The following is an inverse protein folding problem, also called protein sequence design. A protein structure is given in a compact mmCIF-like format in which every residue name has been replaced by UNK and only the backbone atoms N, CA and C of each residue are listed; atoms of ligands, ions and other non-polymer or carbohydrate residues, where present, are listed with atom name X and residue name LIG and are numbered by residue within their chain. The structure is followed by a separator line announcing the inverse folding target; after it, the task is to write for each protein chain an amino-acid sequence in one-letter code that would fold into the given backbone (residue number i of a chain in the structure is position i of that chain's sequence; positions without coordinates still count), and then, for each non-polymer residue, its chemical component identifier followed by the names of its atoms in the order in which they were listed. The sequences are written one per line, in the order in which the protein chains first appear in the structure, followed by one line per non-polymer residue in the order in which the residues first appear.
data_IF_647778363164
#
_entry.id   IF_647778363164
#
_cell.length_a   1.000
_cell.length_b   1.000
_cell.length_c   1.000
_cell.angle_alpha   90.00
_cell.angle_beta   90.00
_cell.angle_gamma   90.00
#
_symmetry.space_group_name_H-M   'P 1'
#
loop_
_entity.id
_entity.type
_entity.pdbx_description
1 polymer ?
#
# COMPACT_ATOMS: atom_id res chain seq x y z
N UNK A 1 -0.12 -98.07 25.22
CA UNK A 1 -0.10 -97.04 26.64
C UNK A 1 0.89 -96.11 26.46
N UNK A 2 0.70 -94.87 26.20
CA UNK A 2 1.69 -93.70 26.27
C UNK A 2 1.33 -92.68 25.63
N UNK A 3 1.03 -91.93 26.49
CA UNK A 3 0.52 -89.96 26.79
C UNK A 3 0.73 -89.28 24.92
N UNK A 4 0.05 -88.75 24.47
CA UNK A 4 0.25 -87.67 23.47
C UNK A 4 -0.37 -86.34 24.27
N UNK A 5 0.51 -85.33 24.75
CA UNK A 5 0.66 -84.07 25.34
C UNK A 5 1.61 -83.43 25.35
N UNK A 6 1.49 -82.54 24.29
CA UNK A 6 2.69 -81.19 24.50
C UNK A 6 3.36 -80.46 22.78
N UNK A 7 1.67 -80.28 22.07
CA UNK A 7 1.90 -79.21 20.86
C UNK A 7 0.99 -78.81 20.17
N UNK A 8 1.19 -77.82 20.93
CA UNK A 8 -0.03 -76.60 21.08
C UNK A 8 0.38 -75.38 21.47
N UNK A 9 1.31 -74.88 21.14
CA UNK A 9 2.02 -73.55 22.07
C UNK A 9 2.79 -72.42 21.31
N UNK A 10 2.83 -72.68 19.67
CA UNK A 10 3.53 -71.53 19.12
C UNK A 10 3.22 -70.88 17.94
N UNK A 11 2.05 -71.19 17.98
CA UNK A 11 1.73 -70.61 16.66
C UNK A 11 0.62 -69.09 16.89
N UNK A 12 0.11 -69.16 18.39
CA UNK A 12 -0.11 -67.80 18.60
C UNK A 12 0.65 -66.45 18.67
N UNK A 13 1.88 -66.44 18.90
CA UNK A 13 2.89 -65.06 18.84
C UNK A 13 3.39 -64.47 17.72
N UNK A 14 2.98 -64.90 16.31
CA UNK A 14 3.28 -64.43 15.28
C UNK A 14 2.33 -64.12 14.04
N UNK A 15 1.17 -63.30 14.44
CA UNK A 15 -0.21 -62.70 14.15
C UNK A 15 -0.67 -61.51 15.27
N UNK A 16 0.50 -60.81 15.88
CA UNK A 16 0.15 -59.58 16.49
C UNK A 16 1.21 -58.69 16.19
N UNK A 17 1.98 -58.72 15.73
CA UNK A 17 3.29 -58.23 15.23
C UNK A 17 3.17 -57.65 13.98
N UNK A 18 2.09 -57.49 13.14
CA UNK A 18 2.12 -57.31 11.42
C UNK A 18 0.86 -56.32 11.42
N UNK A 19 -0.01 -55.58 12.47
CA UNK A 19 -1.05 -55.11 12.40
C UNK A 19 -0.91 -53.77 13.22
N UNK A 20 0.37 -53.32 13.42
CA UNK A 20 1.07 -51.90 13.80
C UNK A 20 2.21 -51.18 13.08
N UNK A 21 2.21 -51.31 11.97
CA UNK A 21 3.30 -50.92 11.25
C UNK A 21 2.34 -50.47 10.01
N UNK A 22 1.19 -50.38 9.86
CA UNK A 22 0.63 -49.52 8.86
C UNK A 22 -0.50 -48.67 9.37
N UNK A 23 -0.40 -48.09 9.99
CA UNK A 23 -1.35 -46.71 10.88
C UNK A 23 -0.01 -45.30 11.32
N UNK A 24 1.11 -45.26 10.57
CA UNK A 24 1.92 -44.12 11.29
C UNK A 24 2.32 -43.46 9.83
N UNK A 25 1.75 -43.58 8.54
CA UNK A 25 2.32 -42.95 7.67
C UNK A 25 1.03 -42.19 6.63
N UNK A 26 0.04 -42.01 8.16
CA UNK A 26 -1.06 -41.11 7.32
C UNK A 26 -0.90 -40.01 8.08
N UNK A 27 -0.01 -39.56 8.60
CA UNK A 27 -0.33 -38.52 9.26
C UNK A 27 0.90 -36.65 8.82
N UNK A 28 1.49 -36.79 7.81
CA UNK A 28 2.55 -35.94 7.50
C UNK A 28 1.80 -35.36 6.10
N UNK A 29 0.41 -35.46 5.71
CA UNK A 29 0.28 -34.13 4.77
C UNK A 29 0.55 -32.75 5.57
N UNK A 30 1.52 -32.46 5.33
CA UNK A 30 2.01 -30.93 6.09
C UNK A 30 1.03 -29.72 5.71
N UNK A 31 0.37 -29.72 6.35
CA UNK A 31 -0.36 -28.16 6.16
C UNK A 31 0.48 -27.18 5.88
N UNK A 32 1.46 -27.14 4.54
CA UNK A 32 1.99 -26.45 4.17
C UNK A 32 1.10 -24.64 4.50
N UNK A 33 0.59 -24.13 5.48
CA UNK A 33 -0.08 -22.80 5.73
C UNK A 33 0.85 -22.42 4.81
N UNK A 34 -0.03 -21.86 3.45
CA UNK A 34 0.39 -21.16 2.07
C UNK A 34 0.53 -19.64 3.22
N UNK A 35 1.49 -18.76 3.43
CA UNK A 35 1.52 -17.94 4.02
C UNK A 35 0.84 -16.96 3.07
N UNK A 36 0.02 -16.76 3.37
CA UNK A 36 -0.87 -15.37 2.72
C UNK A 36 -1.27 -14.02 3.52
N UNK A 37 -1.52 -13.00 2.60
CA UNK A 37 -1.63 -11.69 3.47
C UNK A 37 -3.01 -11.00 2.47
N UNK A 38 -3.23 -10.37 3.27
CA UNK A 38 -4.77 -9.85 2.98
C UNK A 38 -4.92 -8.15 2.37
N UNK A 39 -5.05 -8.00 0.91
CA UNK A 39 -5.28 -6.71 0.30
C UNK A 39 -6.93 -6.05 0.24
N UNK A 40 -6.90 -5.13 0.42
CA UNK A 40 -7.82 -4.13 0.87
C UNK A 40 -8.32 -3.45 -0.72
N UNK A 41 -9.10 -2.91 -1.35
CA UNK A 41 -9.13 -2.16 -2.45
C UNK A 41 -10.35 -1.31 -2.08
N UNK A 42 -10.17 -0.20 -2.17
CA UNK A 42 -11.22 1.04 -2.56
C UNK A 42 -12.34 0.70 -3.81
N UNK A 43 -13.36 1.00 -3.50
CA UNK A 43 -14.22 1.13 -4.80
C UNK A 43 -15.82 2.02 -4.53
N UNK A 44 -14.82 3.31 -4.73
CA UNK A 44 -15.67 4.45 -4.74
C UNK A 44 -17.28 4.64 -5.12
N UNK A 45 -17.16 3.76 -6.35
CA UNK A 45 -18.44 4.02 -7.66
C UNK A 45 -19.85 3.08 -6.65
N UNK A 46 -19.16 1.70 -5.97
CA UNK A 46 -19.97 1.11 -4.96
C UNK A 46 -19.93 1.14 -3.44
N UNK A 47 -19.39 2.46 -3.46
CA UNK A 47 -19.21 2.60 -1.71
C UNK A 47 -18.56 1.37 -0.98
N UNK A 48 -17.60 0.24 -1.60
CA UNK A 48 -17.41 -0.47 -0.51
C UNK A 48 -16.11 -0.36 -0.80
N UNK A 49 -15.27 -2.07 -0.03
CA UNK A 49 -14.19 -1.94 0.17
C UNK A 49 -13.59 -3.25 -0.21
N UNK A 50 -13.85 -4.07 -1.00
CA UNK A 50 -12.96 -5.53 -1.76
C UNK A 50 -11.66 -5.84 -0.61
N UNK A 51 -12.26 -7.22 -0.17
CA UNK A 51 -10.93 -7.63 0.60
C UNK A 51 -10.55 -8.72 -0.29
N UNK A 52 -9.42 -9.27 -0.17
CA UNK A 52 -8.85 -10.91 -0.86
C UNK A 52 -7.55 -10.88 -0.10
N UNK A 53 -7.62 -12.44 -0.33
CA UNK A 53 -6.35 -13.22 0.42
C UNK A 53 -5.14 -13.34 -0.82
N UNK A 54 -3.99 -12.88 -0.56
CA UNK A 54 -3.04 -13.01 -1.52
C UNK A 54 -1.90 -14.01 -1.24
N UNK A 55 -1.80 -14.80 -2.05
CA UNK A 55 -0.50 -15.96 -1.81
C UNK A 55 0.54 -15.33 -1.78
N UNK A 56 1.61 -15.36 -0.89
CA UNK A 56 2.84 -15.21 -0.90
C UNK A 56 4.10 -15.88 -1.79
N UNK A 57 3.53 -16.88 -2.58
CA UNK A 57 3.87 -17.51 -3.49
C UNK A 57 3.63 -17.41 -4.74
N UNK A 58 2.44 -16.78 -5.05
CA UNK A 58 2.00 -16.93 -6.60
C UNK A 58 1.17 -15.64 -6.89
N UNK A 59 1.09 -14.62 -5.73
CA UNK A 59 0.54 -13.32 -5.99
C UNK A 59 -1.32 -13.26 -5.99
N UNK A 60 -1.43 -14.74 -6.03
CA UNK A 60 -3.00 -14.90 -6.70
C UNK A 60 -4.03 -14.75 -5.43
N UNK A 61 -4.82 -13.43 -6.26
CA UNK A 61 -5.63 -13.28 -5.39
C UNK A 61 -7.04 -14.10 -5.19
N UNK A 62 -7.50 -14.31 -4.07
CA UNK A 62 -8.98 -14.64 -3.01
C UNK A 62 -9.85 -14.10 -2.71
N UNK A 63 -10.82 -14.11 -3.39
CA UNK A 63 -11.65 -12.95 -2.14
C UNK A 63 -12.02 -14.13 -0.68
N UNK A 64 -12.05 -12.68 -0.31
CA UNK A 64 -12.61 -13.02 1.59
C UNK A 64 -13.83 -13.10 1.87
N UNK A 65 -14.54 -14.37 2.38
CA UNK A 65 -16.21 -14.59 2.47
C UNK A 65 -16.56 -13.04 3.03
N UNK A 66 -17.64 -12.59 2.41
CA UNK A 66 -18.14 -11.52 2.79
C UNK A 66 -17.73 -10.34 2.04
N UNK A 67 -16.74 -10.31 1.33
CA UNK A 67 -16.19 -8.79 0.33
C UNK A 67 -17.05 -8.72 -0.81
N UNK A 68 -17.06 -7.85 -1.07
CA UNK A 68 -16.82 -6.51 -1.04
C UNK A 68 -17.83 -6.06 0.68
N UNK A 69 -17.26 -5.57 1.09
CA UNK A 69 -17.64 -4.95 2.98
C UNK A 69 -18.27 -3.66 2.21
N UNK A 70 -19.56 -3.16 3.09
CA UNK A 70 -19.89 -1.64 3.34
C UNK A 70 -18.83 -0.86 3.40
N UNK A 71 -18.71 0.67 3.04
CA UNK A 71 -17.73 1.38 3.62
C UNK A 71 -18.65 2.59 3.53
N UNK A 72 -17.88 4.10 3.61
CA UNK A 72 -18.25 5.09 3.62
C UNK A 72 -18.71 5.65 1.70
N UNK A 73 -19.33 6.74 1.85
CA UNK A 73 -19.15 7.57 0.42
C UNK A 73 -18.34 7.46 -0.30
N UNK A 74 -18.11 7.35 -1.21
CA UNK A 74 -16.89 7.24 -2.31
C UNK A 74 -15.64 6.61 -1.03
N UNK A 75 -15.19 5.58 -1.07
CA UNK A 75 -13.71 5.60 -0.69
C UNK A 75 -12.72 5.65 -1.26
N UNK A 76 -12.06 6.75 -1.04
CA UNK A 76 -10.96 6.83 -2.27
C UNK A 76 -9.60 6.09 -1.74
N UNK A 77 -9.15 6.44 -0.74
CA UNK A 77 -7.92 5.77 0.04
C UNK A 77 -8.00 5.05 1.08
N UNK A 78 -7.62 3.85 0.98
CA UNK A 78 -7.10 2.92 2.54
C UNK A 78 -5.88 2.74 2.82
N UNK A 79 -5.62 3.25 3.85
CA UNK A 79 -4.40 2.95 5.26
C UNK A 79 -4.80 1.41 6.24
N UNK A 80 -3.92 0.90 6.47
CA UNK A 80 -3.62 0.20 7.59
C UNK A 80 -2.79 0.12 8.72
N UNK A 81 -3.09 0.07 9.87
CA UNK A 81 -2.24 0.69 11.15
C UNK A 81 -1.11 -0.77 11.16
N UNK A 82 0.11 -0.27 11.61
CA UNK A 82 1.13 -1.67 11.26
C UNK A 82 1.28 -2.66 12.16
N UNK A 83 0.40 -2.68 13.15
CA UNK A 83 -0.39 -4.01 13.36
C UNK A 83 -1.54 -4.84 12.73
N UNK A 84 -1.54 -4.50 11.74
CA UNK A 84 -2.91 -5.30 10.98
C UNK A 84 -4.18 -5.47 11.88
N UNK A 85 -4.03 -4.34 12.67
CA UNK A 85 -5.48 -4.47 13.40
C UNK A 85 -6.99 -3.26 13.27
N UNK A 86 -6.56 -2.58 12.33
CA UNK A 86 -7.25 -1.31 11.92
C UNK A 86 -6.99 -0.94 10.54
N UNK A 87 -8.29 -0.92 9.80
CA UNK A 87 -8.29 0.11 8.19
C UNK A 87 -8.88 1.09 8.75
N UNK A 88 -8.10 2.06 7.75
CA UNK A 88 -9.20 3.62 7.51
C UNK A 88 -9.10 3.82 6.48
N UNK A 89 -10.46 4.19 6.07
CA UNK A 89 -10.98 4.77 4.81
C UNK A 89 -11.76 6.12 3.97
N UNK A 90 -10.68 7.00 3.60
CA UNK A 90 -10.99 8.16 3.30
C UNK A 90 -12.49 8.75 2.65
N UNK A 91 -13.56 8.88 2.99
CA UNK A 91 -14.98 8.48 1.87
C UNK A 91 -14.70 10.19 1.81
N UNK A 92 -14.51 10.31 0.26
CA UNK A 92 -14.31 11.61 -0.56
C UNK A 92 -15.91 12.35 -0.32
N UNK A 93 -16.69 11.74 -0.90
CA UNK A 93 -18.03 12.43 -0.77
C UNK A 93 -18.54 12.53 0.50
N UNK A 94 -18.35 11.20 1.45
CA UNK A 94 -18.92 11.36 2.68
C UNK A 94 -18.30 12.97 3.63
N UNK A 95 -17.28 13.20 3.38
CA UNK A 95 -16.33 13.94 4.07
C UNK A 95 -15.96 13.51 5.42
N UNK A 96 -15.93 12.28 5.71
CA UNK A 96 -15.45 11.86 6.50
C UNK A 96 -14.18 10.51 6.30
N UNK A 97 -13.73 10.20 7.42
CA UNK A 97 -12.87 8.92 7.46
C UNK A 97 -13.64 7.22 8.07
N UNK A 98 -13.96 6.55 7.35
CA UNK A 98 -13.96 5.02 8.22
C UNK A 98 -12.96 4.56 8.81
N UNK A 99 -13.77 4.01 10.19
CA UNK A 99 -12.33 2.84 10.91
C UNK A 99 -12.92 1.79 10.58
N UNK A 100 -12.01 0.91 10.54
CA UNK A 100 -12.45 -0.73 10.00
C UNK A 100 -11.77 -1.25 11.30
N UNK A 101 -12.08 -2.29 11.50
CA UNK A 101 -11.49 -3.70 12.63
C UNK A 101 -11.40 -4.90 11.81
N UNK A 102 -10.11 -5.11 11.57
CA UNK A 102 -9.64 -6.16 10.90
C UNK A 102 -9.80 -7.44 11.69
N UNK A 103 -10.51 -8.58 11.14
CA UNK A 103 -10.42 -9.72 11.48
C UNK A 103 -8.72 -10.77 11.03
N UNK A 104 -8.16 -10.84 11.64
CA UNK A 104 -6.65 -11.23 10.86
C UNK A 104 -7.02 -12.87 10.38
N UNK A 105 -7.83 -13.19 11.12
CA UNK A 105 -8.39 -14.84 10.96
C UNK A 105 -9.22 -15.19 9.61
N UNK A 106 -9.94 -14.07 8.88
CA UNK A 106 -11.02 -14.18 7.61
C UNK A 106 -10.24 -13.18 7.09
N UNK A 107 -9.63 -11.87 7.25
CA UNK A 107 -9.84 -10.90 6.47
C UNK A 107 -10.31 -10.50 6.39
N UNK A 108 -11.97 -10.72 7.01
CA UNK A 108 -13.13 -9.64 6.84
C UNK A 108 -12.78 -8.72 7.62
N UNK A 109 -13.20 -7.35 7.44
CA UNK A 109 -13.59 -5.61 8.12
C UNK A 109 -14.66 -5.59 8.54
N UNK A 110 -14.81 -4.56 9.98
CA UNK A 110 -16.36 -4.37 10.33
C UNK A 110 -16.07 -2.96 10.17
N UNK A 111 -16.89 -2.15 9.73
CA UNK A 111 -16.90 -1.01 10.32
C UNK A 111 -17.09 -0.41 11.88
N UNK A 112 -16.78 0.32 12.41
CA UNK A 112 -16.72 0.91 13.77
C UNK A 112 -17.38 2.25 13.70
N UNK A 113 -18.68 2.30 14.03
CA UNK A 113 -19.35 3.88 14.36
C UNK A 113 -19.26 4.68 15.49
N UNK A 114 -19.43 6.14 15.43
CA UNK A 114 -19.51 6.30 14.47
C UNK A 114 -18.28 6.73 13.27
N UNK A 115 -18.67 7.37 12.10
CA UNK A 115 -17.12 7.85 11.27
C UNK A 115 -16.36 8.90 11.83
N UNK A 116 -15.45 9.52 12.00
CA UNK A 116 -13.89 10.87 12.10
C UNK A 116 -14.38 11.63 11.13
N UNK A 117 -15.12 12.72 11.27
CA UNK A 117 -15.29 13.75 10.09
C UNK A 117 -13.82 14.30 9.79
N UNK A 118 -13.71 14.42 8.19
CA UNK A 118 -12.53 15.37 7.58
C UNK A 118 -12.57 16.73 7.35
N UNK A 119 -12.05 16.97 6.32
CA UNK A 119 -11.95 18.04 5.75
C UNK A 119 -12.96 18.04 4.53
N UNK A 120 -13.32 18.94 3.79
CA UNK A 120 -14.05 18.55 2.52
C UNK A 120 -12.96 17.51 1.45
N UNK A 121 -14.10 16.47 1.03
CA UNK A 121 -13.09 16.01 -0.32
C UNK A 121 -12.30 15.11 0.01
N UNK A 122 -12.02 14.50 1.25
CA UNK A 122 -10.50 13.66 1.78
C UNK A 122 -10.49 12.55 0.67
N UNK A 123 -9.22 12.57 0.04
CA UNK A 123 -8.62 11.54 -1.46
C UNK A 123 -7.29 10.87 -0.93
N UNK A 124 -6.33 11.27 -0.08
CA UNK A 124 -5.72 10.25 0.25
C UNK A 124 -5.24 10.38 2.00
N UNK A 125 -4.73 9.52 2.54
CA UNK A 125 -4.56 9.40 3.74
C UNK A 125 -3.28 8.42 3.82
N UNK A 126 -2.23 9.05 4.72
CA UNK A 126 -0.97 8.41 5.52
C UNK A 126 -0.95 8.37 6.59
N UNK A 127 0.03 7.28 7.21
CA UNK A 127 -0.23 6.94 8.52
C UNK A 127 1.19 7.34 8.89
N UNK A 128 2.54 7.37 10.02
CA UNK A 128 3.75 7.43 10.50
C UNK A 128 3.66 5.76 10.84
N UNK A 129 5.40 5.60 10.80
CA UNK A 129 5.19 4.31 11.10
C UNK A 129 5.08 3.87 12.61
N UNK A 130 4.81 4.61 12.99
CA UNK A 130 4.20 3.77 14.33
C UNK A 130 2.97 3.91 14.74
N UNK A 131 1.83 4.24 13.81
CA UNK A 131 0.39 3.92 13.54
C UNK A 131 -0.23 5.04 14.74
N UNK A 132 1.07 6.18 15.30
CA UNK A 132 0.39 7.02 15.94
C UNK A 132 -0.56 8.50 15.72
N UNK A 133 -0.28 8.24 14.13
CA UNK A 133 -0.79 9.96 13.74
C UNK A 133 -1.28 9.30 12.17
N UNK A 134 -2.86 9.93 12.03
CA UNK A 134 -3.41 9.63 10.84
C UNK A 134 -3.38 11.10 10.01
N UNK A 135 -2.99 11.28 9.04
CA UNK A 135 -2.88 12.49 8.03
C UNK A 135 -4.10 12.23 6.55
N UNK A 136 -4.64 13.33 6.91
CA UNK A 136 -5.79 12.86 5.82
C UNK A 136 -5.82 14.27 4.70
N UNK A 137 -6.00 14.21 3.01
CA UNK A 137 -5.45 15.28 2.28
C UNK A 137 -7.11 15.75 1.74
N UNK A 138 -7.59 16.69 2.04
CA UNK A 138 -8.51 16.89 1.73
C UNK A 138 -8.78 18.24 0.32
N UNK A 139 -9.00 17.68 -0.78
CA UNK A 139 -8.84 18.13 -1.89
C UNK A 139 -9.74 19.85 -1.93
N UNK A 140 -10.85 19.82 -1.49
CA UNK A 140 -11.48 20.81 -1.74
C UNK A 140 -11.56 22.09 -0.88
N UNK A 141 -11.15 21.75 0.67
CA UNK A 141 -10.84 22.48 1.64
C UNK A 141 -9.11 23.00 1.56
N UNK A 142 -8.13 22.33 0.67
CA UNK A 142 -6.73 22.41 0.59
C UNK A 142 -6.40 22.92 2.15
N UNK A 143 -6.34 21.71 2.93
CA UNK A 143 -6.08 21.56 3.78
C UNK A 143 -5.46 20.14 4.56
N UNK A 144 -5.16 19.88 5.84
CA UNK A 144 -4.75 18.50 5.77
C UNK A 144 -5.17 18.17 7.59
N UNK A 145 -5.98 17.67 6.89
CA UNK A 145 -6.46 16.93 8.56
C UNK A 145 -5.67 15.92 9.86
N UNK A 146 -5.69 16.39 10.84
CA UNK A 146 -4.66 15.03 11.17
C UNK A 146 -5.29 14.74 12.27
N UNK A 147 -5.03 13.18 12.78
CA UNK A 147 -5.57 12.82 13.82
C UNK A 147 -4.91 12.09 14.78
N UNK A 148 -4.62 11.86 16.24
CA UNK A 148 -4.41 10.65 17.24
C UNK A 148 -4.70 9.21 16.84
N UNK A 149 -4.29 8.30 17.16
CA UNK A 149 -4.70 7.09 16.99
C UNK A 149 -4.78 6.94 17.89
N UNK A 150 -6.13 6.00 18.94
CA UNK A 150 -5.59 5.28 20.16
C UNK A 150 -5.89 3.83 19.12
N UNK A 151 -4.26 3.44 20.32
CA UNK A 151 -3.54 2.10 19.54
C UNK A 151 -4.59 0.53 20.33
N UNK A 152 -5.23 1.01 21.00
CA UNK A 152 -6.14 0.01 21.60
C UNK A 152 -7.89 -0.08 20.82
N UNK A 153 -8.27 0.99 20.27
CA UNK A 153 -9.22 1.12 20.18
C UNK A 153 -9.31 1.21 18.71
N UNK A 154 -8.30 2.16 17.95
CA UNK A 154 -8.18 2.46 16.79
C UNK A 154 -9.16 3.85 16.43
N UNK A 155 -9.48 3.91 17.66
CA UNK A 155 -10.76 5.90 17.56
C UNK A 155 -9.55 6.53 16.81
N UNK A 156 -10.24 7.60 16.28
CA UNK A 156 -9.00 9.12 15.51
C UNK A 156 -9.50 10.13 16.72
N UNK A 157 -8.79 11.10 17.13
CA UNK A 157 -8.99 11.71 17.80
C UNK A 157 -8.15 13.37 17.19
N UNK A 158 -8.82 14.48 16.83
CA UNK A 158 -8.45 15.47 16.06
C UNK A 158 -7.35 16.07 17.23
N UNK A 159 -5.92 16.06 16.34
CA UNK A 159 -5.01 17.00 17.20
C UNK A 159 -5.23 18.44 17.36
N UNK A 160 -4.60 19.30 18.17
CA UNK A 160 -5.06 20.82 18.22
C UNK A 160 -4.51 21.69 16.99
N UNK A 161 -5.07 22.25 16.98
CA UNK A 161 -4.68 23.01 14.98
C UNK A 161 -5.38 22.59 14.12
N UNK A 162 -5.65 21.34 14.06
CA UNK A 162 -6.02 20.48 12.17
C UNK A 162 -7.64 21.64 12.18
N UNK A 163 -8.31 21.49 11.18
CA UNK A 163 -7.13 20.95 9.91
C UNK A 163 -5.83 22.08 9.80
N UNK A 164 -5.25 21.73 9.26
CA UNK A 164 -3.86 22.63 8.81
C UNK A 164 -4.22 23.05 7.61
N UNK A 165 -4.36 24.41 7.53
CA UNK A 165 -3.91 24.90 5.43
C UNK A 165 -2.37 24.67 4.81
N UNK A 166 -3.15 24.50 3.75
CA UNK A 166 -1.94 24.65 2.53
C UNK A 166 -2.41 25.91 2.13
N UNK A 167 -1.82 25.93 0.89
CA UNK A 167 -2.42 27.61 0.49
C UNK A 167 -3.51 27.40 -0.49
N UNK A 168 -4.48 28.63 -0.44
CA UNK A 168 -5.58 28.50 -0.66
C UNK A 168 -5.76 27.83 -2.58
N UNK A 169 -6.66 27.14 -3.13
CA UNK A 169 -6.69 26.46 -4.31
C UNK A 169 -6.05 25.31 -4.53
N UNK A 170 -5.16 25.12 -3.55
CA UNK A 170 -3.56 24.05 -3.58
C UNK A 170 -4.37 22.84 -3.98
N UNK A 171 -5.36 22.09 -3.64
CA UNK A 171 -5.81 21.12 -3.91
C UNK A 171 -5.12 19.96 -3.82
N UNK A 172 -4.72 19.53 -2.36
CA UNK A 172 -3.96 18.85 -1.64
C UNK A 172 -4.25 17.06 -2.85
N UNK A 173 -3.71 16.10 -3.08
CA UNK A 173 -4.00 15.16 -3.93
C UNK A 173 -3.18 13.75 -3.08
N UNK A 174 -2.30 13.67 -2.68
CA UNK A 174 -1.26 12.72 -2.34
C UNK A 174 -0.27 13.29 -1.55
N UNK A 175 -0.51 12.48 -0.09
CA UNK A 175 0.86 13.20 0.78
C UNK A 175 1.45 11.59 1.25
N UNK A 176 3.00 11.74 2.21
CA UNK A 176 3.53 10.90 2.32
C UNK A 176 4.46 11.20 3.78
N UNK A 177 4.09 10.19 4.49
CA UNK A 177 4.99 10.78 5.66
C UNK A 177 6.45 10.04 5.62
N UNK A 178 7.62 11.18 5.52
CA UNK A 178 9.33 9.95 6.01
C UNK A 178 8.87 8.99 6.89
N UNK A 179 10.15 7.95 6.48
CA UNK A 179 10.13 6.68 6.98
C UNK A 179 10.85 6.83 8.83
N UNK A 180 11.33 8.16 9.07
CA UNK A 180 11.21 8.40 10.59
C UNK A 180 10.07 8.96 10.85
N UNK A 181 9.28 9.31 10.10
CA UNK A 181 7.62 10.06 11.01
C UNK A 181 7.93 11.45 11.32
N UNK A 182 9.09 11.57 10.91
CA UNK A 182 9.45 13.12 11.79
C UNK A 182 9.18 14.56 9.92
N UNK A 183 8.69 14.24 9.20
CA UNK A 183 8.44 14.98 7.93
C UNK A 183 7.10 14.34 7.06
N UNK A 184 6.40 15.46 6.85
CA UNK A 184 4.99 15.30 6.01
C UNK A 184 5.49 15.94 4.59
N UNK A 185 5.15 14.89 3.83
CA UNK A 185 4.76 15.80 2.72
C UNK A 185 4.10 15.76 1.06
N UNK A 186 3.48 16.70 0.78
CA UNK A 186 2.07 16.48 0.00
C UNK A 186 1.66 17.45 -0.93
N UNK A 187 1.60 16.63 -2.05
CA UNK A 187 1.56 17.01 -3.81
C UNK A 187 0.25 17.75 -3.88
N UNK A 188 0.48 19.20 -4.51
CA UNK A 188 -0.62 19.76 -5.00
C UNK A 188 -0.90 20.02 -6.96
N UNK A 189 -1.82 19.14 -6.56
CA UNK A 189 -2.37 19.18 -8.04
C UNK A 189 -2.12 20.19 -9.11
N UNK A 190 -2.81 21.53 -8.59
CA UNK A 190 -3.43 22.33 -9.20
C UNK A 190 -1.69 23.71 -9.36
N UNK A 191 -0.94 23.46 -8.13
CA UNK A 191 -0.15 24.58 -8.27
C UNK A 191 1.22 24.09 -8.31
N UNK A 192 1.52 22.89 -8.89
CA UNK A 192 2.71 22.42 -8.80
C UNK A 192 3.89 22.35 -8.18
N UNK A 193 3.38 22.54 -6.69
CA UNK A 193 4.26 22.65 -5.56
C UNK A 193 4.00 21.10 -5.03
N UNK A 194 5.20 21.05 -3.87
CA UNK A 194 5.14 20.02 -2.74
C UNK A 194 5.17 21.03 -1.45
N UNK A 195 4.44 21.03 -0.36
CA UNK A 195 4.08 21.39 0.86
C UNK A 195 5.25 20.41 1.64
N UNK A 196 5.76 20.84 2.40
CA UNK A 196 6.56 19.99 3.30
C UNK A 196 6.40 20.59 5.08
N UNK A 197 6.23 19.44 5.95
CA UNK A 197 5.96 20.09 7.06
C UNK A 197 6.35 19.01 8.21
N UNK A 198 6.83 19.78 9.42
CA UNK A 198 7.87 18.98 10.33
C UNK A 198 6.62 18.68 11.34
N UNK A 199 6.82 16.86 11.82
CA UNK A 199 5.42 16.59 12.21
C UNK A 199 5.83 16.91 13.83
N UNK A 200 5.17 17.69 14.87
CA UNK A 200 5.47 17.40 16.07
C UNK A 200 5.28 15.99 16.78
N UNK A 201 6.51 15.74 17.50
CA UNK A 201 6.63 13.89 18.26
C UNK A 201 6.13 14.54 19.30
N UNK A 202 4.70 13.59 18.96
CA UNK A 202 4.42 13.14 20.46
C UNK A 202 2.82 13.85 20.53
N UNK A 203 2.37 14.70 19.00
CA UNK A 203 1.76 15.71 19.49
C UNK A 203 0.94 15.40 18.05
N UNK A 204 1.75 15.28 16.61
CA UNK A 204 1.11 15.59 15.48
C UNK A 204 0.86 16.85 15.00
N UNK A 205 1.48 17.84 15.92
CA UNK A 205 1.05 18.86 15.07
C UNK A 205 1.71 19.18 14.31
N UNK A 206 1.54 19.82 13.12
CA UNK A 206 2.39 19.91 11.84
C UNK A 206 2.89 21.89 11.63
N UNK A 207 3.95 21.93 11.11
CA UNK A 207 4.86 23.11 11.34
C UNK A 207 5.58 23.18 10.02
N UNK A 208 5.27 24.46 9.08
CA UNK A 208 5.86 23.91 7.67
C UNK A 208 7.63 24.09 7.51
N UNK A 209 8.27 23.28 6.84
CA UNK A 209 9.56 23.06 6.84
C UNK A 209 10.18 24.26 6.41
N UNK A 210 11.50 24.88 6.79
CA UNK A 210 12.25 25.88 5.83
C UNK A 210 12.06 25.78 4.40
N UNK A 211 12.03 26.78 3.69
CA UNK A 211 11.51 27.27 2.09
C UNK A 211 10.43 26.38 1.58
N UNK A 212 9.24 25.86 2.56
CA UNK A 212 8.25 25.17 1.76
C UNK A 212 7.45 26.30 1.48
N UNK A 213 6.78 26.06 0.12
CA UNK A 213 6.26 24.81 -0.49
C UNK A 213 7.35 24.76 -1.74
N UNK A 214 7.90 24.00 -2.11
CA UNK A 214 9.24 23.12 -3.09
C UNK A 214 8.08 23.31 -4.38
N UNK A 215 8.90 23.89 -5.57
CA UNK A 215 8.06 23.22 -7.17
C UNK A 215 9.10 22.45 -7.96
N UNK A 216 7.65 22.06 -8.26
CA UNK A 216 8.03 20.50 -9.44
C UNK A 216 7.72 20.63 -10.86
N UNK A 217 7.41 20.01 -11.45
CA UNK A 217 6.69 19.54 -12.39
C UNK A 217 4.70 19.86 -12.57
N UNK A 218 4.14 19.78 -13.37
CA UNK A 218 3.13 20.12 -13.48
C UNK A 218 1.94 19.24 -13.00
N UNK A 219 0.94 19.65 -12.49
CA UNK A 219 0.13 18.53 -12.07
C UNK A 219 0.97 17.39 -11.15
N UNK A 220 1.42 17.42 -10.39
CA UNK A 220 1.87 16.70 -9.11
C UNK A 220 0.71 15.66 -8.51
N UNK A 221 0.95 14.43 -8.74
CA UNK A 221 -0.31 13.90 -9.03
C UNK A 221 0.18 12.31 -7.22
N UNK A 222 1.73 12.26 -7.03
CA UNK A 222 1.85 11.26 -6.43
C UNK A 222 3.20 11.36 -5.54
N UNK A 223 3.59 11.39 -4.28
CA UNK A 223 4.91 11.97 -3.57
C UNK A 223 5.18 10.35 -2.74
N UNK A 224 6.69 10.46 -3.05
CA UNK A 224 6.97 9.63 -2.38
C UNK A 224 9.02 9.60 -1.47
N UNK A 225 9.07 9.32 -0.58
CA UNK A 225 10.29 9.58 0.02
C UNK A 225 10.69 8.20 0.01
N UNK A 226 12.42 8.19 -0.50
CA UNK A 226 13.01 7.01 -0.38
C UNK A 226 13.18 6.30 1.02
N UNK A 227 13.44 5.27 1.09
CA UNK A 227 13.72 4.63 2.21
C UNK A 227 14.93 4.98 3.59
N UNK A 228 15.69 5.43 2.69
CA UNK A 228 16.98 5.65 3.32
C UNK A 228 16.84 7.54 3.46
N UNK A 229 15.96 8.15 3.32
CA UNK A 229 15.45 9.31 3.67
C UNK A 229 16.34 10.72 2.75
N UNK A 230 17.31 10.47 1.84
CA UNK A 230 18.09 10.88 1.30
C UNK A 230 17.16 11.77 0.02
N UNK A 231 16.07 11.00 -1.01
CA UNK A 231 15.37 11.71 -1.62
C UNK A 231 14.44 11.55 -1.61
N UNK A 232 12.79 12.83 -2.44
CA UNK A 232 11.96 12.76 -2.78
C UNK A 232 11.59 12.86 -4.14
N UNK A 233 10.82 12.28 -4.53
CA UNK A 233 10.04 11.79 -5.95
C UNK A 233 8.49 12.26 -6.24
N UNK A 234 8.34 12.57 -7.09
CA UNK A 234 7.20 13.54 -7.42
C UNK A 234 6.61 13.31 -8.73
N UNK A 235 5.87 12.38 -8.96
CA UNK A 235 4.74 12.17 -10.23
C UNK A 235 4.24 13.03 -10.32
N UNK A 236 4.60 14.01 -12.02
CA UNK A 236 3.76 15.58 -12.36
C UNK A 236 2.97 14.93 -13.43
N UNK A 237 1.78 14.54 -13.54
CA UNK A 237 0.99 13.75 -14.52
C UNK A 237 0.03 14.65 -15.66
N UNK A 238 0.57 15.65 -15.39
CA UNK A 238 0.36 16.86 -16.88
C UNK A 238 1.56 17.02 -17.45
N UNK A 239 2.97 16.72 -16.77
CA UNK A 239 4.47 16.83 -17.52
C UNK A 239 4.79 16.00 -18.03
N UNK A 240 4.19 14.36 -17.50
CA UNK A 240 4.84 13.43 -18.14
C UNK A 240 6.62 12.80 -17.78
N UNK A 241 6.73 13.74 -16.30
CA UNK A 241 7.91 13.23 -15.47
C UNK A 241 7.85 13.15 -13.67
N UNK A 242 9.02 13.02 -13.78
CA UNK A 242 9.23 12.57 -12.20
C UNK A 242 10.40 13.76 -11.73
N UNK A 243 10.04 14.99 -10.73
CA UNK A 243 10.76 15.50 -9.66
C UNK A 243 11.59 14.87 -8.57
N UNK A 244 12.52 14.71 -9.16
CA UNK A 244 13.55 14.31 -7.81
C UNK A 244 14.42 15.46 -6.75
N UNK A 245 14.13 15.33 -5.91
CA UNK A 245 14.76 16.69 -4.97
C UNK A 245 15.16 15.88 -3.77
N UNK A 246 16.85 16.12 -3.33
CA UNK A 246 17.37 16.15 -2.27
C UNK A 246 16.39 16.31 -0.48
N UNK A 247 16.42 15.74 -0.63
CA UNK A 247 15.96 15.98 1.17
C UNK A 247 16.91 15.77 2.71
N UNK A 248 17.52 17.30 3.46
CA UNK A 248 17.95 17.26 4.69
C UNK A 248 17.18 16.80 5.94
N UNK A 249 17.30 15.27 5.92
CA UNK A 249 17.07 15.16 7.01
C UNK A 249 17.16 15.37 8.11
N UNK A 250 17.69 16.41 8.53
CA UNK A 250 17.64 17.26 9.68
C UNK A 250 16.77 18.57 9.80
N UNK A 251 16.78 19.48 8.48
CA UNK A 251 15.38 20.20 8.61
C UNK A 251 14.28 20.23 8.07
N UNK A 252 14.18 19.13 6.99
CA UNK A 252 13.21 18.74 6.33
C UNK A 252 12.72 19.56 4.87
N UNK A 253 13.90 20.48 4.41
CA UNK A 253 14.03 21.05 3.58
C UNK A 253 14.42 20.39 2.41
N UNK A 254 13.96 20.77 1.07
CA UNK A 254 13.73 19.73 -0.23
C UNK A 254 14.61 21.04 -1.10
N UNK A 255 15.37 20.29 -1.65
CA UNK A 255 15.92 21.13 -2.74
C UNK A 255 16.08 20.19 -4.32
N UNK A 256 15.87 20.63 -5.35
CA UNK A 256 15.75 20.03 -6.59
C UNK A 256 17.25 19.76 -6.86
N UNK A 257 17.42 18.07 -7.65
CA UNK A 257 18.22 17.90 -8.14
C UNK A 257 18.78 18.56 -9.21
N UNK A 258 19.91 18.85 -9.93
CA UNK A 258 20.46 18.86 -11.55
C UNK A 258 19.97 17.92 -11.82
N UNK A 259 19.10 18.51 -13.40
CA UNK A 259 18.79 18.02 -14.49
C UNK A 259 17.25 17.56 -14.11
N UNK A 260 16.74 17.54 -12.58
CA UNK A 260 15.05 17.74 -12.47
C UNK A 260 14.33 18.32 -13.13
N UNK A 261 12.90 17.97 -13.71
CA UNK A 261 12.60 16.82 -13.83
C UNK A 261 13.06 15.58 -14.84
N UNK A 262 13.33 14.32 -14.16
CA UNK A 262 13.34 13.49 -15.33
C UNK A 262 12.05 13.00 -16.05
N UNK A 263 12.15 12.29 -17.34
CA UNK A 263 11.46 11.54 -18.50
C UNK A 263 10.30 10.58 -17.51
N UNK A 264 9.74 10.58 -17.29
CA UNK A 264 8.11 9.26 -16.93
C UNK A 264 7.61 8.71 -18.18
N UNK A 265 6.58 8.00 -18.23
CA UNK A 265 5.49 7.49 -18.92
C UNK A 265 4.49 8.43 -18.94
N UNK A 266 3.22 8.22 -19.91
CA UNK A 266 2.31 9.28 -19.94
C UNK A 266 1.29 9.41 -19.11
N UNK A 267 1.41 10.24 -18.63
CA UNK A 267 0.13 10.57 -17.24
C UNK A 267 0.29 9.94 -16.51
N UNK A 268 2.29 10.13 -15.11
CA UNK A 268 2.09 9.10 -14.47
C UNK A 268 1.17 9.66 -12.75
N UNK A 269 1.11 8.74 -12.09
CA UNK A 269 -0.18 9.41 -11.40
C UNK A 269 0.26 8.41 -9.83
N UNK A 270 0.60 7.31 -9.86
CA UNK A 270 0.96 6.64 -8.53
C UNK A 270 2.49 6.32 -8.83
N UNK A 271 2.99 6.01 -7.43
CA UNK A 271 4.35 5.77 -7.42
C UNK A 271 4.77 5.23 -6.19
N UNK A 272 5.85 3.61 -6.03
CA UNK A 272 5.81 2.55 -5.31
C UNK A 272 7.63 2.44 -5.85
N UNK A 273 8.12 2.78 -4.18
CA UNK A 273 9.98 2.31 -4.09
C UNK A 273 10.03 1.12 -2.98
N UNK A 274 10.71 0.42 -3.82
CA UNK A 274 10.93 -1.20 -2.83
C UNK A 274 11.73 -0.91 -1.34
N UNK A 275 11.67 -1.70 -0.92
CA UNK A 275 11.95 -1.62 0.59
C UNK A 275 13.61 -0.98 0.73
N UNK A 276 14.17 -1.70 -0.21
CA UNK A 276 16.00 -1.33 -0.25
C UNK A 276 16.25 0.08 -0.64
N UNK A 277 15.08 1.07 -2.01
CA UNK A 277 15.41 1.77 -1.95
C UNK A 277 16.22 1.83 -3.59
N UNK A 278 16.15 0.58 -4.32
CA UNK A 278 16.49 0.46 -5.12
C UNK A 278 15.59 0.54 -6.45
N UNK A 279 14.86 0.38 -6.57
CA UNK A 279 13.89 0.46 -7.88
C UNK A 279 12.62 1.10 -7.32
N UNK A 280 12.18 2.29 -8.19
CA UNK A 280 10.89 2.89 -8.51
C UNK A 280 9.92 2.56 -9.26
N UNK A 281 8.56 2.47 -9.09
CA UNK A 281 7.86 1.80 -10.05
C UNK A 281 6.51 2.89 -9.97
N UNK A 282 6.43 3.37 -11.40
CA UNK A 282 5.30 4.19 -11.66
C UNK A 282 4.09 3.85 -12.66
N UNK A 283 3.46 4.14 -11.65
CA UNK A 283 2.09 3.18 -12.52
C UNK A 283 1.32 5.09 -13.75
N UNK A 284 1.40 4.42 -15.28
CA UNK A 284 0.99 5.72 -16.33
C UNK A 284 -0.19 5.14 -16.62
N UNK A 285 -1.12 6.29 -16.03
CA UNK A 285 -2.96 6.18 -16.00
C UNK A 285 -2.89 6.43 -17.81
N UNK A 286 -2.10 7.47 -18.67
CA UNK A 286 -2.89 7.72 -20.06
C UNK A 286 -1.86 6.77 -20.81
N UNK A 287 -0.73 6.15 -20.43
CA UNK A 287 -0.03 5.02 -20.89
C UNK A 287 -0.58 3.37 -20.81
N UNK A 288 -1.57 3.14 -19.78
CA UNK A 288 -1.71 1.96 -19.63
C UNK A 288 -0.76 1.02 -19.37
N UNK A 289 0.22 1.22 -18.45
CA UNK A 289 1.52 0.64 -18.16
C UNK A 289 1.77 1.22 -16.98
N UNK A 290 3.50 0.26 -16.19
CA UNK A 290 3.99 0.49 -15.70
C UNK A 290 5.68 1.12 -15.88
N UNK A 291 5.83 2.12 -15.86
CA UNK A 291 7.20 2.23 -15.61
C UNK A 291 7.94 1.94 -14.29
N UNK A 292 9.41 1.36 -14.86
CA UNK A 292 10.41 1.01 -13.93
C UNK A 292 11.87 1.39 -13.71
N UNK A 293 12.26 1.86 -12.84
CA UNK A 293 13.26 2.63 -12.39
C UNK A 293 14.62 2.15 -11.82
N UNK A 294 15.70 2.27 -12.03
CA UNK A 294 16.40 1.82 -11.09
C UNK A 294 16.47 3.00 -10.41
N UNK A 295 17.14 2.88 -9.27
CA UNK A 295 17.58 4.47 -8.49
C UNK A 295 19.02 4.40 -8.12
N UNK A 296 19.50 5.54 -8.03
CA UNK A 296 20.83 5.68 -7.94
C UNK A 296 20.76 5.79 -6.00
N UNK A 297 21.35 5.36 -5.30
CA UNK A 297 21.38 5.62 -4.42
C UNK A 297 21.80 6.62 -3.15
N UNK A 298 23.16 7.44 -4.19
CA UNK A 298 23.79 8.77 -4.09
C UNK A 298 23.84 10.06 -4.73
N UNK A 299 22.79 9.30 -5.82
CA UNK A 299 22.43 10.70 -6.62
C UNK A 299 21.21 11.02 -6.51
N UNK A 300 20.30 10.07 -5.86
CA UNK A 300 18.64 10.00 -6.08
C UNK A 300 18.06 9.62 -7.62
N UNK A 301 19.56 9.51 -8.82
CA UNK A 301 19.02 9.79 -10.18
C UNK A 301 18.15 8.35 -10.62
N UNK A 302 16.88 8.61 -11.09
CA UNK A 302 15.72 7.48 -11.59
C UNK A 302 16.52 7.45 -13.24
N UNK A 303 16.36 5.92 -13.33
CA UNK A 303 17.02 5.27 -14.81
C UNK A 303 16.39 4.25 -15.35
N UNK A 304 15.46 4.68 -16.43
CA UNK A 304 14.72 3.52 -16.87
C UNK A 304 15.18 2.40 -17.42
N UNK A 305 14.31 0.82 -16.87
CA UNK A 305 14.86 0.05 -16.79
C UNK A 305 14.92 -0.70 -18.60
N UNK A 306 16.04 -0.95 -19.32
CA UNK A 306 15.93 -1.53 -20.27
C UNK A 306 16.25 -3.00 -20.52
N UNK A 307 16.36 -3.48 -19.83
CA UNK A 307 16.40 -5.05 -19.52
C UNK A 307 16.22 -5.50 -18.21
N UNK A 308 14.76 -5.95 -17.66
CA UNK A 308 13.82 -6.24 -19.31
C UNK A 308 13.15 -4.55 -19.29
N UNK A 309 12.77 -4.76 -20.41
CA UNK A 309 12.31 -3.29 -20.66
C UNK A 309 11.20 -2.80 -20.68
N UNK A 310 11.60 -1.79 -19.74
CA UNK A 310 10.32 -1.02 -19.68
C UNK A 310 9.67 -0.03 -20.82
N UNK A 311 8.58 0.00 -20.38
CA UNK A 311 7.08 0.00 -19.84
C UNK A 311 6.59 -1.01 -19.90
N UNK A 312 5.99 -1.55 -18.49
CA UNK A 312 5.24 -3.24 -18.30
C UNK A 312 3.44 -3.04 -18.42
N UNK A 313 3.08 -3.62 -19.99
CA UNK A 313 1.93 -3.38 -20.09
C UNK A 313 0.79 -3.93 -18.19
N UNK A 314 -0.35 -2.81 -18.19
CA UNK A 314 -1.11 -3.12 -16.89
C UNK A 314 -2.45 -3.05 -17.81
N UNK A 315 -3.39 -2.90 -16.85
CA UNK A 315 -5.02 -2.93 -17.10
C UNK A 315 -5.31 -1.21 -17.70
N UNK A 316 -6.58 -1.07 -18.09
CA UNK A 316 -6.53 0.43 -18.78
C UNK A 316 -6.85 0.99 -17.34
N UNK A 317 -6.10 2.45 -17.62
CA UNK A 317 -6.35 3.77 -16.76
C UNK A 317 -5.81 3.04 -15.29
N UNK A 318 -4.61 2.37 -15.00
CA UNK A 318 -3.98 2.41 -13.84
C UNK A 318 -3.68 3.22 -12.94
N UNK A 319 -4.63 3.38 -11.83
CA UNK A 319 -4.32 4.84 -10.68
C UNK A 319 -3.63 4.83 -9.33
N UNK A 320 -3.61 2.98 -8.81
CA UNK A 320 -2.64 3.55 -7.83
C UNK A 320 -1.64 1.94 -8.24
N UNK A 321 -0.47 2.56 -7.63
CA UNK A 321 0.60 1.05 -7.63
C UNK A 321 0.82 1.28 -6.16
N UNK A 322 1.51 -0.28 -5.71
CA UNK A 322 1.72 -0.84 -4.51
C UNK A 322 2.38 -1.96 -4.26
N UNK A 323 3.59 -2.19 -3.96
CA UNK A 323 4.39 -3.05 -3.89
C UNK A 323 3.73 -3.94 -2.22
N UNK A 324 3.86 -4.82 -2.00
CA UNK A 324 3.57 -5.74 -1.04
C UNK A 324 4.41 -6.16 -0.30
N UNK A 325 4.01 -6.20 1.67
CA UNK A 325 4.64 -6.29 2.18
C UNK A 325 6.02 -7.47 1.98
N UNK A 326 5.89 -8.42 1.48
CA UNK A 326 6.88 -9.06 0.99
C UNK A 326 8.39 -8.71 -0.08
N UNK A 327 8.02 -7.06 -0.83
CA UNK A 327 8.53 -6.77 -1.69
C UNK A 327 8.69 -8.09 -2.85
N UNK A 328 8.30 -9.04 -3.20
CA UNK A 328 7.99 -9.36 -4.12
C UNK A 328 7.12 -9.39 -5.49
N UNK A 329 5.98 -8.68 -4.69
CA UNK A 329 4.75 -8.23 -5.73
C UNK A 329 4.81 -6.58 -6.20
N UNK A 330 4.16 -6.62 -7.57
CA UNK A 330 3.42 -5.26 -7.91
C UNK A 330 2.06 -5.34 -7.94
N UNK A 331 1.75 -4.64 -7.35
CA UNK A 331 -0.24 -4.54 -7.62
C UNK A 331 -0.05 -2.98 -7.97
N UNK A 332 -1.04 -2.96 -9.01
CA UNK A 332 -1.61 -2.30 -10.13
C UNK A 332 -3.63 -2.13 -9.87
N UNK A 333 -3.95 -1.25 -9.26
CA UNK A 333 -5.01 -0.67 -9.46
C UNK A 333 -5.55 -0.19 -11.01
N UNK A 334 -6.48 -0.90 -11.71
CA UNK A 334 -7.04 -0.48 -13.25
C UNK A 334 -8.72 0.21 -12.84
N UNK A 335 -8.71 1.71 -12.73
CA UNK A 335 -9.68 1.85 -12.93
C UNK A 335 -10.60 1.65 -13.98
N UNK A 336 -10.43 1.86 -15.04
CA UNK A 336 -11.73 1.65 -16.20
C UNK A 336 -11.96 0.24 -16.60
N UNK A 337 -10.90 -0.82 -16.91
CA UNK A 337 -10.63 -2.23 -16.56
C UNK A 337 -11.74 -2.91 -15.31
N UNK A 338 -11.33 -2.10 -14.23
CA UNK A 338 -11.91 -2.42 -13.00
C UNK A 338 -11.48 -4.08 -12.42
N UNK A 339 -9.72 -4.04 -12.48
CA UNK A 339 -9.39 -4.92 -12.02
C UNK A 339 -8.24 -4.58 -11.11
N UNK A 340 -7.39 -5.81 -10.92
CA UNK A 340 -5.90 -5.39 -10.33
C UNK A 340 -4.71 -6.01 -10.99
N UNK A 341 -4.08 -5.45 -11.89
CA UNK A 341 -2.63 -6.31 -12.24
C UNK A 341 -1.82 -6.51 -11.16
N UNK A 342 -1.03 -7.65 -11.33
CA UNK A 342 -0.34 -8.53 -10.51
C UNK A 342 1.08 -8.56 -11.22
N UNK A 343 2.14 -8.21 -10.66
CA UNK A 343 3.38 -7.92 -10.95
C UNK A 343 4.49 -9.08 -10.37
N UNK A 344 5.11 -9.66 -10.52
CA UNK A 344 6.46 -10.35 -9.79
C UNK A 344 7.21 -9.63 -9.83
N UNK A 345 8.13 -9.22 -9.22
CA UNK A 345 8.93 -7.83 -8.89
C UNK A 345 10.07 -9.28 -8.93
N UNK A 346 11.28 -9.13 -10.12
CA UNK A 346 12.56 -9.55 -9.81
C UNK A 346 13.49 -8.31 -9.19
N UNK A 347 14.17 -9.02 -7.65
CA UNK A 347 14.70 -7.92 -6.78
C UNK A 347 16.29 -7.69 -6.85
N UNK A 348 16.62 -8.67 -7.83
CA UNK A 348 18.16 -8.25 -8.78
C UNK A 348 17.77 -7.30 -9.73
N UNK A 349 17.04 -7.28 -10.51
CA UNK A 349 16.83 -6.43 -12.21
C UNK A 349 15.62 -5.26 -11.80
N UNK A 350 15.16 -5.55 -10.89
CA UNK A 350 13.76 -4.30 -10.98
C UNK A 350 12.50 -5.02 -11.85
N UNK A 351 12.61 -5.91 -12.36
CA UNK A 351 12.14 -6.35 -14.12
C UNK A 351 10.77 -7.44 -13.43
N UNK A 352 9.56 -6.19 -14.71
CA UNK A 352 8.74 -7.34 -13.81
C UNK A 352 8.05 -7.87 -14.70
N UNK A 353 7.32 -8.80 -14.09
CA UNK A 353 6.98 -10.12 -15.19
C UNK A 353 5.61 -10.67 -14.41
N UNK A 354 4.65 -11.42 -15.40
CA UNK A 354 3.11 -11.84 -15.43
C UNK A 354 1.89 -10.77 -14.92
N UNK A 355 2.20 -9.88 -15.33
CA UNK A 355 1.31 -8.32 -15.51
C UNK A 355 -0.01 -9.04 -16.05
N UNK A 356 -0.12 -9.93 -15.44
CA UNK A 356 -1.58 -11.08 -15.47
C UNK A 356 -2.69 -10.61 -14.53
N UNK A 357 -4.38 -10.29 -14.85
CA UNK A 357 -5.19 -9.79 -14.01
C UNK A 357 -5.03 -10.86 -12.92
N UNK A 358 -4.84 -9.86 -11.52
CA UNK A 358 -4.47 -10.52 -10.23
C UNK A 358 -6.03 -10.80 -9.52
N UNK A 359 -7.27 -9.58 -9.82
CA UNK A 359 -8.38 -10.41 -9.58
C UNK A 359 -9.51 -9.07 -10.59
N UNK A 360 -10.59 -9.44 -10.74
CA UNK A 360 -11.34 -8.35 -11.34
C UNK A 360 -12.05 -8.07 -9.77
N UNK A 361 -12.86 -6.73 -9.50
CA UNK A 361 -12.97 -6.08 -8.72
C UNK A 361 -14.67 -5.62 -8.64
N UNK A 362 -14.80 -5.77 -9.79
CA UNK A 362 -16.31 -5.54 -10.76
C UNK A 362 -16.67 -3.77 -10.36
N UNK A 363 -16.56 -3.17 -9.69
CA UNK A 363 -15.97 -1.54 -9.67
C UNK A 363 -14.84 -0.14 -9.71
N UNK A 364 -14.53 0.41 -10.42
CA UNK A 364 -13.62 1.55 -10.48
C UNK A 364 -12.75 1.23 -8.93
N UNK A 365 -11.54 0.83 -8.72
CA UNK A 365 -10.62 1.30 -7.49
C UNK A 365 -10.06 1.92 -7.71
N UNK A 366 -9.39 2.64 -6.76
CA UNK A 366 -8.72 3.75 -6.10
C UNK A 366 -7.41 3.75 -5.20
N UNK A 367 -7.27 2.62 -4.81
CA UNK A 367 -6.34 2.07 -3.64
C UNK A 367 -6.62 0.78 -3.32
N UNK A 368 -4.88 0.52 -2.88
CA UNK A 368 -4.85 -1.09 -2.38
C UNK A 368 -3.92 -0.88 -1.73
N UNK A 369 -4.11 -1.51 -0.03
CA UNK A 369 -3.34 -1.40 1.15
C UNK A 369 -3.32 -2.94 1.28
N UNK A 370 -2.03 -3.14 2.10
CA UNK A 370 -1.68 -4.94 2.23
C UNK A 370 -1.19 -4.73 3.36
N UNK A 371 -2.13 -6.43 4.18
CA UNK A 371 -1.01 -6.20 5.60
C UNK A 371 0.20 -6.72 4.99
N UNK A 372 0.94 -6.17 6.19
CA UNK A 372 2.46 -6.76 6.78
C UNK A 372 2.00 -8.18 7.21
N UNK A 373 3.46 -9.46 6.90
CA UNK A 373 3.16 -10.90 7.74
C UNK A 373 2.52 -10.67 9.07
#
# INVERSE_FOLDING_TARGET
MADFKGMNGMIALKRVALICVSLVLAGLAGCSSSSTHIAYVTLPTSNSIAAFRVSNHSGKFTSVVGSPFAGGNSPNSIVLDPANKFAYAANQTGNDISLFMIDSSTGGISEVMPRTRAGISPVALAMDSAGAFLFAANVSSSDISVYSINAGTGVLTEVSGSPFPTSAGASPVALTVSPSGKYLYVASSTLGLVFGYSIGSGTGVLQQVPDSPFTVGSGPFSVAVDPAEHFVYVANSLSDTISVLSLDSSTGMLTSLPNSPFTAGTNPVSMAIDSAGKFLYVANLGGNNVSAFSLDSTTGVPTELTTPKSPFAAGTRPIFATIDSTGKFLYVANENSRDISGFNIDSSTGGLTNGSIAASVGSAPTSVATTTK
#
